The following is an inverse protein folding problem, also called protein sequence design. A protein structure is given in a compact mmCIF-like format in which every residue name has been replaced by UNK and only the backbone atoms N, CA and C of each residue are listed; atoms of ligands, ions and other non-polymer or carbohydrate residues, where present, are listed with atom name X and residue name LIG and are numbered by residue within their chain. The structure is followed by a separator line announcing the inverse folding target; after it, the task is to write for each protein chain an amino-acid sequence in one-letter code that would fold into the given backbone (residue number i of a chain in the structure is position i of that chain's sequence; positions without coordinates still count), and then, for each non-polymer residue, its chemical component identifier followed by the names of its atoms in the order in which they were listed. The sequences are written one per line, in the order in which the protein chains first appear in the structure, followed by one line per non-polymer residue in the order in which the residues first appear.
data_IF_620674662004
#
_entry.id   IF_620674662004
#
_cell.length_a   1.000
_cell.length_b   1.000
_cell.length_c   1.000
_cell.angle_alpha   90.00
_cell.angle_beta   90.00
_cell.angle_gamma   90.00
#
_symmetry.space_group_name_H-M   'P 1'
#
loop_
_entity.id
_entity.type
_entity.pdbx_description
1 polymer ?
#
# COMPACT_ATOMS: atom_id res chain seq x y z
N UNK A 1 -7.37 -12.79 -16.58
CA UNK A 1 -6.99 -13.11 -15.08
C UNK A 1 -8.19 -14.41 -14.78
N UNK A 2 -7.58 -15.54 -13.85
CA UNK A 2 -8.85 -16.08 -14.34
C UNK A 2 -9.54 -16.00 -12.90
N UNK A 3 -10.73 -15.72 -12.89
CA UNK A 3 -11.63 -15.32 -11.63
C UNK A 3 -11.03 -16.50 -10.71
N UNK A 4 -11.09 -17.30 -10.93
CA UNK A 4 -10.34 -18.76 -9.94
C UNK A 4 -8.48 -18.12 -9.14
N UNK A 5 -7.92 -18.02 -9.94
CA UNK A 5 -6.54 -17.47 -9.31
C UNK A 5 -6.46 -16.24 -8.32
N UNK A 6 -7.36 -15.07 -8.53
CA UNK A 6 -8.30 -14.21 -7.70
C UNK A 6 -8.19 -14.70 -6.49
N UNK A 7 -9.55 -15.61 -6.15
CA UNK A 7 -9.59 -16.29 -5.17
C UNK A 7 -9.14 -16.59 -4.56
N UNK A 8 -8.07 -17.68 -4.91
CA UNK A 8 -7.32 -18.08 -4.72
C UNK A 8 -6.08 -17.89 -3.79
N UNK A 9 -5.36 -16.73 -4.51
CA UNK A 9 -4.71 -15.79 -4.09
C UNK A 9 -5.12 -14.96 -2.52
N UNK A 10 -6.90 -14.40 -2.66
CA UNK A 10 -7.26 -13.80 -1.55
C UNK A 10 -7.10 -14.87 -0.73
N UNK A 11 -7.16 -16.01 -0.74
CA UNK A 11 -7.96 -17.59 0.20
C UNK A 11 -6.60 -17.74 0.62
N UNK A 12 -5.57 -17.58 0.16
CA UNK A 12 -4.03 -17.80 0.55
C UNK A 12 -3.64 -16.60 2.07
N UNK A 13 -3.82 -15.19 0.77
CA UNK A 13 -3.74 -14.44 1.96
C UNK A 13 -4.77 -14.24 3.25
N UNK A 14 -5.87 -14.72 3.33
CA UNK A 14 -6.36 -15.44 4.61
C UNK A 14 -6.09 -16.32 5.37
N UNK A 15 -5.92 -17.53 4.74
CA UNK A 15 -5.32 -18.48 5.55
C UNK A 15 -4.00 -18.52 5.92
N UNK A 16 -3.08 -17.59 5.71
CA UNK A 16 -1.74 -16.98 5.99
C UNK A 16 -1.89 -16.11 7.00
N UNK A 17 -3.24 -15.31 7.24
CA UNK A 17 -3.49 -14.39 8.41
C UNK A 17 -3.47 -15.12 9.33
N UNK A 18 -4.41 -16.45 9.47
CA UNK A 18 -5.37 -17.45 10.35
C UNK A 18 -3.97 -17.98 10.92
N UNK A 19 -3.93 -18.73 10.20
CA UNK A 19 -2.05 -19.49 10.95
C UNK A 19 -1.19 -18.34 11.67
N UNK A 20 -1.15 -17.17 11.21
CA UNK A 20 -0.19 -16.51 12.40
C UNK A 20 -0.58 -16.41 13.57
N UNK A 21 -2.51 -16.69 13.42
CA UNK A 21 -2.95 -16.38 14.47
C UNK A 21 -2.89 -17.28 15.88
N UNK A 22 -2.72 -18.90 14.92
CA UNK A 22 -3.35 -19.93 15.82
C UNK A 22 -1.66 -20.61 16.46
N UNK A 23 -0.77 -20.01 16.31
CA UNK A 23 0.52 -20.29 16.91
C UNK A 23 0.82 -20.00 18.64
N UNK A 24 0.36 -19.28 19.23
CA UNK A 24 0.10 -19.10 19.85
C UNK A 24 0.22 -20.29 21.74
N UNK A 25 -0.26 -21.38 21.65
CA UNK A 25 -0.94 -21.63 22.56
C UNK A 25 0.27 -22.61 23.67
N UNK A 26 1.56 -22.43 22.86
CA UNK A 26 2.59 -22.59 24.20
C UNK A 26 3.14 -21.41 24.95
N UNK A 27 3.02 -21.53 26.35
CA UNK A 27 3.89 -20.87 26.74
C UNK A 27 5.21 -20.25 26.69
N UNK A 28 5.50 -19.68 25.55
CA UNK A 28 7.13 -19.47 25.17
C UNK A 28 7.70 -18.84 26.33
N UNK A 29 9.38 -19.30 27.12
CA UNK A 29 9.74 -18.94 27.75
C UNK A 29 9.79 -17.42 27.80
N UNK A 30 9.48 -16.37 29.15
CA UNK A 30 9.64 -15.09 28.73
C UNK A 30 11.07 -14.39 28.14
N UNK A 31 11.55 -14.21 27.10
CA UNK A 31 12.29 -13.65 26.51
C UNK A 31 12.32 -12.33 26.68
N UNK A 32 13.55 -12.03 27.56
CA UNK A 32 13.42 -10.51 28.26
C UNK A 32 13.28 -9.46 27.00
N UNK A 33 12.52 -8.63 27.54
CA UNK A 33 12.00 -7.40 26.30
C UNK A 33 13.19 -6.73 25.90
N UNK A 34 13.39 -6.47 24.51
CA UNK A 34 14.45 -6.41 23.94
C UNK A 34 14.12 -4.34 24.24
N UNK A 35 15.51 -3.72 24.35
CA UNK A 35 15.51 -2.32 24.41
C UNK A 35 14.45 -1.73 23.83
N UNK A 36 14.21 -2.10 22.27
CA UNK A 36 13.26 -1.35 21.28
C UNK A 36 11.69 -1.66 22.25
N UNK A 37 11.32 -2.94 22.61
CA UNK A 37 10.48 -3.09 22.74
C UNK A 37 9.97 -2.28 23.96
N UNK A 38 10.96 -2.11 25.08
CA UNK A 38 10.35 -0.59 25.96
C UNK A 38 9.73 0.71 25.52
N UNK A 39 10.48 0.74 24.47
CA UNK A 39 9.99 2.13 24.00
C UNK A 39 8.79 2.28 23.05
N UNK A 40 8.06 1.00 23.08
CA UNK A 40 6.46 1.07 22.50
C UNK A 40 5.41 0.95 23.89
N UNK A 41 4.53 1.61 23.91
CA UNK A 41 3.85 1.51 25.10
C UNK A 41 2.56 0.71 24.68
N UNK A 42 2.19 0.68 25.80
CA UNK A 42 0.95 -0.23 25.57
C UNK A 42 -0.88 0.78 25.39
N UNK A 43 -1.53 0.38 24.70
CA UNK A 43 -2.94 1.12 24.87
C UNK A 43 -3.81 0.42 25.02
N UNK A 44 -4.63 0.60 25.67
CA UNK A 44 -6.15 0.50 26.41
C UNK A 44 -7.09 1.05 25.09
N UNK A 45 -8.20 -0.12 24.94
CA UNK A 45 -8.85 0.02 23.94
C UNK A 45 -10.20 -1.35 24.63
N UNK A 46 -11.07 -0.43 25.28
CA UNK A 46 -12.30 -1.35 26.17
C UNK A 46 -11.46 -2.35 27.31
N UNK A 47 -11.73 -3.33 26.99
CA UNK A 47 -11.19 -3.70 28.11
C UNK A 47 -10.17 -4.96 27.67
N UNK A 48 -9.89 -4.64 26.96
CA UNK A 48 -8.47 -5.37 25.91
C UNK A 48 -7.05 -4.34 26.09
N UNK A 49 -5.87 -4.60 25.95
CA UNK A 49 -4.66 -3.74 25.92
C UNK A 49 -3.74 -4.36 25.39
N UNK A 50 -3.24 -3.57 24.25
CA UNK A 50 -2.76 -3.92 22.69
C UNK A 50 -1.77 -3.03 22.87
N UNK A 51 -0.22 -4.01 22.61
CA UNK A 51 0.95 -3.48 22.45
C UNK A 51 0.98 -2.41 21.00
N UNK A 52 1.98 -1.11 21.20
CA UNK A 52 2.20 -0.19 20.35
C UNK A 52 3.16 -1.39 19.37
N UNK A 53 3.15 -0.42 18.01
CA UNK A 53 4.05 -1.26 16.61
C UNK A 53 3.65 -2.10 16.53
N UNK A 54 2.82 -2.49 16.25
CA UNK A 54 2.17 -3.49 15.25
C UNK A 54 2.48 -3.52 13.79
N UNK A 55 2.56 -4.55 13.40
CA UNK A 55 2.52 -4.28 11.94
C UNK A 55 1.18 -3.99 10.95
N UNK A 56 0.97 -3.31 9.96
CA UNK A 56 -0.44 -3.33 9.14
C UNK A 56 -0.03 -3.47 7.87
N UNK A 57 -1.69 -3.45 6.98
CA UNK A 57 -1.58 -3.62 5.61
C UNK A 57 -2.60 -2.35 5.09
N UNK A 58 -2.14 -1.65 4.16
CA UNK A 58 -3.70 -0.70 3.59
C UNK A 58 -3.46 -1.26 2.16
N UNK A 59 -4.68 -1.15 1.84
CA UNK A 59 -5.29 -1.26 0.63
C UNK A 59 -6.44 0.32 0.48
N UNK A 60 -5.76 0.65 -1.19
CA UNK A 60 -5.92 2.26 -1.21
C UNK A 60 -6.50 2.10 -2.35
N UNK A 61 -6.88 3.31 -2.76
CA UNK A 61 -7.91 3.85 -3.87
C UNK A 61 -8.30 5.33 -3.90
N UNK A 62 -7.72 5.78 -4.92
CA UNK A 62 -8.31 7.61 -5.40
C UNK A 62 -7.73 7.73 -6.51
N UNK A 63 -7.20 9.29 -6.72
CA UNK A 63 -6.79 9.64 -7.67
C UNK A 63 -5.42 10.33 -7.95
N UNK A 64 -4.98 10.22 -9.05
CA UNK A 64 -3.83 11.34 -8.90
C UNK A 64 -4.20 12.18 -10.05
N UNK A 65 -2.25 12.96 -9.81
CA UNK A 65 -2.23 14.17 -11.23
C UNK A 65 -0.86 13.73 -11.68
N UNK A 66 -0.73 13.29 -13.24
CA UNK A 66 0.34 13.16 -13.60
C UNK A 66 1.31 14.23 -14.14
N UNK A 67 2.19 14.89 -13.68
CA UNK A 67 3.17 15.82 -14.21
C UNK A 67 4.07 15.12 -14.92
N UNK A 68 4.51 15.88 -16.12
CA UNK A 68 5.13 15.27 -17.77
C UNK A 68 6.47 16.41 -17.43
N UNK A 69 7.33 15.53 -17.74
CA UNK A 69 8.21 16.22 -18.09
C UNK A 69 8.51 16.51 -19.99
N UNK A 70 7.85 15.24 -20.74
CA UNK A 70 8.34 15.36 -22.26
C UNK A 70 6.56 16.02 -22.54
N UNK A 71 6.60 16.95 -23.83
CA UNK A 71 5.47 17.39 -23.75
C UNK A 71 4.14 16.45 -24.52
N UNK A 72 5.18 15.25 -24.89
CA UNK A 72 3.80 14.32 -25.72
C UNK A 72 3.45 14.09 -24.83
N UNK A 73 3.90 14.01 -23.21
CA UNK A 73 2.34 12.86 -22.37
C UNK A 73 1.27 14.52 -22.32
N UNK A 74 0.20 14.14 -22.66
CA UNK A 74 -1.07 14.54 -21.97
C UNK A 74 -0.93 14.88 -20.32
N UNK A 75 -0.82 15.71 -19.88
CA UNK A 75 -1.09 15.75 -18.44
C UNK A 75 -2.93 15.72 -18.03
N UNK A 76 -2.91 14.61 -16.72
CA UNK A 76 -4.04 14.47 -16.54
C UNK A 76 -4.70 13.83 -15.50
N UNK A 77 -5.85 14.07 -15.12
CA UNK A 77 -6.20 13.27 -13.73
C UNK A 77 -6.25 12.10 -14.07
N UNK A 78 -5.27 10.68 -13.16
CA UNK A 78 -5.97 9.52 -13.16
C UNK A 78 -5.91 8.90 -11.59
N UNK A 79 -6.47 7.82 -11.62
CA UNK A 79 -7.27 6.59 -11.16
C UNK A 79 -6.06 5.86 -10.54
N UNK A 80 -6.16 5.63 -9.03
CA UNK A 80 -5.23 4.73 -8.25
C UNK A 80 -5.33 3.83 -7.62
N UNK A 81 -4.98 2.56 -7.27
CA UNK A 81 -5.03 1.42 -6.70
C UNK A 81 -3.47 1.45 -5.89
N UNK A 82 -3.83 1.05 -4.63
CA UNK A 82 -2.44 0.89 -3.88
C UNK A 82 -2.86 -0.24 -2.62
N UNK A 83 -2.02 -0.72 -2.43
CA UNK A 83 -1.44 -2.01 -1.84
C UNK A 83 0.14 -1.87 -0.87
N UNK A 84 -0.19 -2.13 0.27
CA UNK A 84 1.49 -1.82 0.83
C UNK A 84 1.32 -2.30 2.64
N UNK A 85 2.45 -3.04 2.55
CA UNK A 85 2.65 -4.48 4.06
C UNK A 85 3.45 -3.00 4.68
N UNK A 86 3.44 -2.79 6.22
CA UNK A 86 3.80 -2.19 6.93
C UNK A 86 4.11 -2.65 7.90
N UNK A 87 5.56 -2.81 8.49
CA UNK A 87 6.39 -3.58 9.31
C UNK A 87 7.61 -2.80 10.28
N UNK A 88 7.28 -3.49 11.02
CA UNK A 88 8.56 -2.82 12.23
C UNK A 88 9.61 -3.69 12.22
N UNK A 89 11.16 -2.70 12.13
CA UNK A 89 12.53 -3.31 12.55
C UNK A 89 13.04 -2.33 13.14
N UNK A 90 13.45 -3.18 14.61
CA UNK A 90 13.79 -1.84 16.17
C UNK A 90 12.84 -0.53 16.00
N UNK A 91 13.52 0.40 15.80
CA UNK A 91 12.97 1.53 16.10
C UNK A 91 12.32 2.28 15.09
N UNK A 92 12.36 1.93 13.78
CA UNK A 92 12.00 2.18 12.68
C UNK A 92 10.74 1.32 11.97
N UNK A 93 9.99 1.99 11.25
CA UNK A 93 9.21 1.63 10.01
C UNK A 93 9.65 1.60 8.57
N UNK A 94 9.23 -0.04 8.18
CA UNK A 94 9.46 -0.19 6.49
C UNK A 94 7.94 -0.25 5.74
N UNK A 95 7.58 -0.08 5.04
CA UNK A 95 7.03 -0.65 4.31
C UNK A 95 7.72 -1.32 2.57
N UNK A 96 6.70 -2.06 2.32
CA UNK A 96 6.55 -2.73 0.63
C UNK A 96 5.50 -2.39 0.36
N UNK A 97 5.33 -2.25 -1.13
CA UNK A 97 3.94 -1.44 -1.65
C UNK A 97 3.75 -1.30 -3.06
N UNK A 98 2.65 -1.88 -3.74
CA UNK A 98 2.53 -1.69 -4.68
C UNK A 98 1.42 -0.18 -5.06
N UNK A 99 1.83 0.63 -5.99
CA UNK A 99 0.85 1.85 -6.66
C UNK A 99 0.73 1.32 -7.57
N UNK A 100 -0.39 1.58 -8.12
CA UNK A 100 -0.84 1.64 -9.61
C UNK A 100 -1.27 3.28 -9.96
N UNK A 101 -1.27 3.46 -10.80
CA UNK A 101 -1.35 4.90 -11.57
C UNK A 101 -1.84 4.66 -13.36
N UNK A 102 -3.21 5.14 -13.73
CA UNK A 102 -3.76 5.00 -14.60
C UNK A 102 -4.83 5.88 -15.16
N UNK A 103 -5.15 5.93 -16.63
CA UNK A 103 -6.15 6.65 -16.93
C UNK A 103 -7.98 5.81 -16.57
N UNK A 104 -7.49 4.65 -16.17
CA UNK A 104 -8.44 3.79 -15.54
C UNK A 104 -7.97 2.57 -15.10
N UNK A 105 -8.91 2.01 -13.86
CA UNK A 105 -8.58 1.50 -12.59
C UNK A 105 -8.51 -0.04 -13.88
N UNK A 106 -7.82 -0.45 -13.81
CA UNK A 106 -6.97 -2.27 -14.09
C UNK A 106 -8.47 -2.88 -13.87
N UNK A 107 -9.69 -3.19 -13.84
CA UNK A 107 -10.68 -3.75 -14.11
C UNK A 107 -11.23 -3.47 -14.49
N UNK A 108 -11.38 -1.81 -15.33
CA UNK A 108 -12.74 -1.55 -16.03
C UNK A 108 -12.01 -2.01 -17.29
N UNK A 109 -11.02 -2.21 -17.66
CA UNK A 109 -10.70 -3.19 -18.87
C UNK A 109 -11.38 -4.68 -18.71
N UNK A 110 -11.77 -5.09 -17.77
CA UNK A 110 -12.54 -6.51 -17.62
C UNK A 110 -13.78 -6.29 -17.99
N UNK A 111 -14.45 -5.26 -18.32
CA UNK A 111 -15.72 -4.86 -18.57
C UNK A 111 -15.70 -5.53 -19.88
N UNK A 112 -16.98 -6.53 -20.02
CA UNK A 112 -17.17 -6.86 -21.80
C UNK A 112 -17.02 -6.20 -22.71
N UNK A 113 -17.95 -5.23 -22.41
CA UNK A 113 -18.36 -3.77 -23.47
C UNK A 113 -17.69 -2.81 -23.71
N UNK A 114 -16.29 -2.41 -23.33
CA UNK A 114 -15.32 -1.72 -22.83
C UNK A 114 -14.86 -1.56 -24.06
N UNK A 115 -14.86 -0.38 -24.59
CA UNK A 115 -13.71 -0.32 -26.01
C UNK A 115 -12.45 0.11 -25.88
N UNK A 116 -12.36 0.18 -24.36
CA UNK A 116 -10.79 0.29 -23.96
C UNK A 116 -9.50 -0.97 -24.06
N UNK A 117 -10.55 -2.35 -24.36
CA UNK A 117 -9.54 -3.17 -25.06
C UNK A 117 -9.10 -3.41 -25.82
N UNK A 118 -9.26 -2.28 -26.63
CA UNK A 118 -8.33 -2.18 -28.27
C UNK A 118 -7.15 -0.92 -28.36
N UNK A 119 -6.99 -0.10 -26.85
CA UNK A 119 -6.58 0.92 -26.71
C UNK A 119 -5.63 0.61 -25.84
N UNK A 120 -4.54 1.13 -26.05
CA UNK A 120 -2.68 1.41 -25.40
C UNK A 120 -3.49 2.91 -24.30
N UNK A 121 -2.69 2.55 -23.19
CA UNK A 121 -3.29 3.56 -22.10
C UNK A 121 -2.06 4.11 -21.11
N UNK A 122 -1.88 5.34 -20.60
CA UNK A 122 -0.76 5.49 -19.69
C UNK A 122 -1.35 4.83 -18.52
N UNK A 123 -0.13 4.09 -18.13
CA UNK A 123 -0.43 3.34 -17.03
C UNK A 123 1.30 3.56 -15.71
N UNK A 124 1.35 3.87 -15.16
CA UNK A 124 2.42 3.57 -13.95
C UNK A 124 2.05 2.38 -12.72
N UNK A 125 3.24 1.21 -12.96
CA UNK A 125 2.60 0.08 -12.01
C UNK A 125 4.41 0.51 -11.09
N UNK A 126 4.39 0.81 -9.79
CA UNK A 126 5.51 1.38 -9.00
C UNK A 126 5.86 0.52 -7.79
N UNK A 127 6.74 -0.17 -7.31
CA UNK A 127 7.03 -1.48 -6.50
C UNK A 127 8.31 -0.30 -5.78
N UNK A 128 7.35 -0.37 -4.24
CA UNK A 128 8.80 0.53 -3.88
C UNK A 128 8.81 -0.37 -2.12
N UNK A 129 9.94 0.06 -2.04
CA UNK A 129 10.22 -0.23 -0.45
C UNK A 129 10.60 0.90 0.38
N UNK A 130 9.95 1.21 1.21
CA UNK A 130 10.56 2.69 2.01
C UNK A 130 10.84 2.67 3.39
N UNK A 131 11.52 3.47 4.28
CA UNK A 131 11.71 3.51 5.66
C UNK A 131 10.80 4.93 6.48
N UNK A 132 10.47 4.78 7.41
CA UNK A 132 9.80 5.91 7.65
C UNK A 132 9.44 5.72 9.67
N UNK A 133 8.27 6.75 9.54
CA UNK A 133 8.27 7.09 10.93
C UNK A 133 6.32 6.57 11.26
N UNK A 134 6.05 6.57 12.46
CA UNK A 134 4.57 6.52 12.79
C UNK A 134 4.42 6.41 14.39
N UNK A 135 3.60 7.86 13.82
CA UNK A 135 2.68 7.77 15.39
C UNK A 135 1.52 6.70 15.57
N UNK A 136 0.95 6.69 16.40
CA UNK A 136 0.25 5.74 16.88
C UNK A 136 -0.60 5.86 17.98
N UNK A 137 -2.14 5.97 18.15
CA UNK A 137 -2.73 6.41 19.41
C UNK A 137 -4.07 5.60 19.04
N UNK A 138 -4.65 5.91 19.66
CA UNK A 138 -5.94 4.70 20.31
C UNK A 138 -6.80 4.60 19.26
N UNK A 139 -7.13 6.02 18.60
CA UNK A 139 -7.90 6.64 17.59
C UNK A 139 -7.34 6.53 16.09
N UNK A 140 -5.85 6.97 16.16
CA UNK A 140 -5.50 7.96 15.18
C UNK A 140 -3.81 6.86 14.75
N UNK A 141 -3.65 6.59 13.35
CA UNK A 141 -2.36 6.40 12.96
C UNK A 141 -2.03 7.02 12.01
N UNK A 142 -1.03 7.99 12.29
CA UNK A 142 -0.42 8.61 11.68
C UNK A 142 0.94 8.54 10.62
N UNK A 143 1.62 8.07 9.58
CA UNK A 143 2.75 7.51 9.47
C UNK A 143 3.29 8.44 8.07
N UNK A 144 4.67 7.97 8.07
CA UNK A 144 4.95 9.13 6.78
C UNK A 144 6.39 8.06 6.28
N UNK A 145 6.92 7.75 4.90
CA UNK A 145 7.53 6.73 4.23
C UNK A 145 8.19 7.60 3.03
N UNK A 146 9.55 6.70 3.46
CA UNK A 146 10.17 7.74 1.81
C UNK A 146 10.70 6.63 1.09
N UNK A 147 11.45 6.11 0.49
CA UNK A 147 12.22 5.06 -0.42
C UNK A 147 12.47 4.97 -2.24
N UNK A 148 13.09 4.06 -2.35
CA UNK A 148 13.41 3.68 -3.82
C UNK A 148 12.31 3.33 -4.32
N UNK A 149 11.49 3.29 -5.25
CA UNK A 149 10.59 2.69 -6.22
C UNK A 149 11.58 1.66 -7.42
N UNK A 150 10.64 0.82 -8.05
CA UNK A 150 10.87 0.42 -9.38
C UNK A 150 9.83 0.67 -10.28
N UNK A 151 9.68 1.34 -10.85
CA UNK A 151 8.73 1.83 -11.46
C UNK A 151 8.50 0.61 -13.35
N UNK A 152 7.12 0.25 -13.59
CA UNK A 152 6.89 -0.26 -14.88
C UNK A 152 6.01 1.11 -15.88
N UNK A 153 6.68 2.07 -16.87
CA UNK A 153 5.70 2.75 -17.49
C UNK A 153 5.23 2.49 -18.66
N UNK A 154 3.68 2.14 -18.82
CA UNK A 154 3.41 1.99 -19.97
C UNK A 154 2.55 3.15 -20.78
N UNK A 155 3.49 2.79 -22.07
CA UNK A 155 3.22 4.81 -22.89
C UNK A 155 2.54 4.00 -24.12
N UNK A 156 1.44 4.47 -24.56
CA UNK A 156 0.87 4.27 -25.74
C UNK A 156 1.93 4.83 -26.96
N UNK A 157 1.85 3.72 -27.74
CA UNK A 157 2.85 3.83 -29.13
C UNK A 157 1.82 4.85 -30.05
N UNK A 158 2.19 5.89 -30.94
CA UNK A 158 1.96 7.18 -31.59
C UNK A 158 1.57 6.40 -32.92
N UNK A 159 2.68 5.01 -33.19
CA UNK A 159 2.41 4.72 -34.59
C UNK A 159 1.44 3.33 -34.59
N UNK A 160 0.85 2.92 -33.30
CA UNK A 160 -0.09 1.80 -33.45
C UNK A 160 -0.81 1.91 -32.06
N UNK A 161 -2.12 2.58 -32.55
CA UNK A 161 -3.15 2.49 -31.76
C UNK A 161 -3.19 1.45 -30.46
N UNK A 162 -2.82 0.30 -30.63
CA UNK A 162 -3.33 -1.09 -29.90
C UNK A 162 -1.90 -1.20 -29.02
N UNK A 163 -0.82 -0.34 -29.61
CA UNK A 163 0.75 -0.96 -29.04
C UNK A 163 1.03 0.27 -28.31
N UNK A 164 1.72 -0.74 -26.29
CA UNK A 164 2.44 0.03 -26.23
C UNK A 164 3.70 -0.30 -26.07
N UNK A 165 4.38 0.92 -25.28
CA UNK A 165 6.14 0.99 -24.97
C UNK A 165 5.83 0.80 -24.14
N UNK A 166 7.08 -0.34 -23.25
CA UNK A 166 6.79 -0.51 -21.93
C UNK A 166 8.18 -0.36 -21.41
N UNK A 167 8.05 0.71 -20.58
CA UNK A 167 9.82 1.30 -19.82
C UNK A 167 9.79 0.50 -18.98
N UNK A 168 10.85 0.17 -17.92
CA UNK A 168 11.67 0.36 -16.60
C UNK A 168 12.56 1.45 -16.14
N UNK A 169 12.38 1.77 -15.15
CA UNK A 169 12.90 2.68 -14.74
C UNK A 169 12.76 2.73 -13.10
N UNK A 170 14.20 3.19 -12.58
CA UNK A 170 14.17 3.44 -11.16
C UNK A 170 13.69 4.85 -10.88
N UNK A 171 13.10 4.65 -9.32
CA UNK A 171 12.57 6.83 -9.44
C UNK A 171 12.74 6.54 -7.49
N UNK A 172 11.86 7.36 -6.96
CA UNK A 172 11.52 7.13 -5.52
C UNK A 172 10.24 7.78 -5.15
N UNK A 173 9.85 7.25 -4.03
CA UNK A 173 8.44 7.36 -3.70
C UNK A 173 8.30 7.61 -2.35
N UNK A 174 7.28 8.44 -2.14
CA UNK A 174 7.25 9.13 -0.78
C UNK A 174 5.57 9.05 -0.38
N UNK A 175 4.60 8.87 0.61
CA UNK A 175 3.80 8.42 1.24
C UNK A 175 3.55 9.01 2.46
N UNK A 176 2.83 9.92 2.93
CA UNK A 176 1.95 10.19 4.32
C UNK A 176 0.72 9.88 4.08
N UNK A 177 0.63 9.08 5.08
CA UNK A 177 -0.51 8.39 5.93
C UNK A 177 -1.26 8.79 7.10
N UNK A 178 -2.96 8.96 7.22
CA UNK A 178 -3.50 9.31 8.26
C UNK A 178 -4.46 8.19 8.35
N UNK A 179 -4.18 7.87 9.27
CA UNK A 179 -5.96 6.83 9.32
C UNK A 179 -6.65 6.98 11.34
N UNK A 180 -8.42 6.86 10.54
CA UNK A 180 -8.97 6.66 12.09
C UNK A 180 -9.03 5.24 12.28
N UNK A 181 -8.84 4.87 13.56
CA UNK A 181 -9.26 3.47 13.39
C UNK A 181 -10.26 3.58 14.45
N UNK A 182 -11.76 2.82 14.20
CA UNK A 182 -12.68 2.63 14.63
C UNK A 182 -12.63 1.38 15.23
N UNK A 183 -11.92 0.56 15.46
CA UNK A 183 -11.36 -0.65 16.20
C UNK A 183 -9.79 -0.29 15.98
N UNK A 184 -8.92 -1.16 16.64
CA UNK A 184 -7.52 -0.91 17.03
C UNK A 184 -7.02 -1.64 15.88
N UNK A 185 -7.46 -2.70 15.35
CA UNK A 185 -7.08 -3.49 14.06
C UNK A 185 -7.70 -2.98 13.03
N UNK A 186 -8.43 -2.27 13.03
CA UNK A 186 -9.29 -2.00 11.60
C UNK A 186 -9.42 -0.35 11.75
N UNK A 187 -9.36 0.13 10.57
CA UNK A 187 -9.59 1.95 10.28
C UNK A 187 -9.71 2.64 8.92
N UNK A 188 -10.04 3.10 9.00
CA UNK A 188 -10.45 4.05 7.15
C UNK A 188 -9.41 5.63 7.20
N UNK A 189 -8.52 5.75 6.16
CA UNK A 189 -7.77 7.08 6.46
C UNK A 189 -7.90 7.64 4.94
N UNK A 190 -6.60 8.21 5.11
CA UNK A 190 -6.59 9.05 3.62
C UNK A 190 -5.00 9.21 3.55
N UNK A 191 -4.30 8.31 2.36
CA UNK A 191 -3.05 8.78 2.30
C UNK A 191 -2.66 9.91 1.14
N UNK A 192 -1.81 10.82 1.31
CA UNK A 192 -1.36 11.34 0.28
C UNK A 192 0.56 10.72 -0.35
N UNK A 193 0.69 10.14 -1.59
CA UNK A 193 1.95 9.83 -2.06
C UNK A 193 1.98 10.61 -3.63
N UNK A 194 3.18 10.57 -3.53
CA UNK A 194 4.19 11.12 -4.67
C UNK A 194 5.04 10.14 -5.52
N UNK A 195 5.01 9.65 -6.67
CA UNK A 195 5.99 8.63 -7.31
C UNK A 195 7.02 9.59 -8.71
N UNK A 196 8.29 9.94 -8.42
CA UNK A 196 9.00 10.28 -8.93
C UNK A 196 9.99 9.38 -9.82
N UNK A 197 10.27 9.50 -11.20
CA UNK A 197 11.27 8.84 -12.32
C UNK A 197 11.09 9.22 -13.37
N UNK A 198 12.30 8.90 -14.09
CA UNK A 198 12.49 9.45 -15.11
C UNK A 198 10.85 9.40 -16.36
N UNK A 199 10.26 8.76 -16.36
CA UNK A 199 9.14 9.00 -17.14
C UNK A 199 7.79 9.79 -16.81
N UNK A 200 7.67 9.46 -15.52
CA UNK A 200 6.40 9.75 -14.99
C UNK A 200 6.57 10.27 -13.82
N UNK A 201 6.13 11.90 -13.15
CA UNK A 201 5.95 12.45 -12.11
C UNK A 201 4.04 12.25 -11.50
N UNK A 202 4.23 11.73 -10.49
CA UNK A 202 2.58 11.29 -9.94
C UNK A 202 2.59 12.07 -8.71
N UNK A 203 1.54 12.95 -8.05
CA UNK A 203 0.76 13.17 -7.36
C UNK A 203 0.05 12.90 -7.17
N UNK A 204 -0.74 12.28 -5.62
CA UNK A 204 -1.85 11.94 -5.89
C UNK A 204 -2.61 11.64 -4.71
N UNK A 205 -3.43 11.74 -4.19
CA UNK A 205 -4.33 11.44 -2.78
C UNK A 205 -5.45 9.96 -3.21
N UNK A 206 -5.37 9.14 -1.85
CA UNK A 206 -6.44 8.61 -2.30
C UNK A 206 -6.86 7.47 -0.27
N UNK A 207 -7.97 7.05 -0.51
CA UNK A 207 -8.66 6.56 0.61
C UNK A 207 -8.41 5.02 0.81
N UNK A 208 -7.60 4.63 1.76
CA UNK A 208 -7.52 3.80 1.85
C UNK A 208 -8.14 3.07 3.49
N UNK A 209 -8.01 1.46 3.53
CA UNK A 209 -8.39 0.80 4.64
C UNK A 209 -7.20 0.55 4.90
N UNK A 210 -7.61 0.55 6.37
CA UNK A 210 -6.31 -0.20 7.55
C UNK A 210 -6.06 -1.23 8.36
N UNK A 211 -5.36 -2.01 7.92
CA UNK A 211 -6.03 -3.91 8.51
C UNK A 211 -4.38 -4.02 9.40
N UNK A 212 -4.59 -3.83 10.99
CA UNK A 212 -3.41 -4.20 11.71
C UNK A 212 -3.46 -5.29 12.11
N UNK A 213 -2.37 -6.07 12.45
CA UNK A 213 -1.91 -7.45 13.26
C UNK A 213 -1.52 -7.17 15.17
N UNK A 214 -2.33 -5.79 15.68
CA UNK A 214 -2.14 -5.78 16.92
C UNK A 214 -2.09 -7.19 17.77
N UNK A 215 -0.88 -6.80 18.44
CA UNK A 215 -0.50 -8.04 19.52
C UNK A 215 -1.66 -8.02 20.93
N UNK A 216 -2.57 -8.31 21.05
CA UNK A 216 -3.23 -8.56 22.43
C UNK A 216 -2.77 -9.42 23.46
N UNK A 217 -2.44 -8.33 24.26
CA UNK A 217 -1.64 -9.09 25.88
C UNK A 217 -2.87 -9.97 26.40
N UNK A 218 -2.34 -10.93 26.63
CA UNK A 218 -3.26 -11.88 27.29
C UNK A 218 -2.82 -11.67 28.63
N UNK A 219 -3.57 -11.68 29.82
CA UNK A 219 -3.33 -11.64 31.11
C UNK A 219 -3.46 -12.94 31.09
#
# INVERSE_FOLDING_TARGET
MNKRLLLTILFAICTLMLVAQTDNTNPRPTKEKSKYDKMFGEVQYGDKIYKQGSNWLTFGMGVSYKINYEPTYEKGLNRTAALAYHFRYKAMYFNVGWHFSGEYFFFERFQKNSNLKSRAMHQLNDFHVGAGLRFEDRWYNFAFFIGPAWAIACIPNPDIPSGAIVKHTVGGHVEVQTTFKFLYDLGIGVSLFGSFNKYYQVIGVQGHFYFSSAYRMKY
#
